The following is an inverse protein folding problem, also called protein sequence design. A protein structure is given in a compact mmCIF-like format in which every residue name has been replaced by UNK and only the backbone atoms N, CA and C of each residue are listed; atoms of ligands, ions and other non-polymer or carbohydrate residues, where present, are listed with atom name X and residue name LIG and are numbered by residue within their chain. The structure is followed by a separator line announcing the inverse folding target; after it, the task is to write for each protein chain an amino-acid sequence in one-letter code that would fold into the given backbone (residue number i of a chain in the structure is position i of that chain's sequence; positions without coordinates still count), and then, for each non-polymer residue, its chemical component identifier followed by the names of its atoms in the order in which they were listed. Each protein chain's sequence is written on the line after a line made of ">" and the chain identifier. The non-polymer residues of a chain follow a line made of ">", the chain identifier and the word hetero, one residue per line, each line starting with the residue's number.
data_IF_599011445640
#
_entry.id   IF_599011445640
#
_cell.length_a   1.000
_cell.length_b   1.000
_cell.length_c   1.000
_cell.angle_alpha   90.00
_cell.angle_beta   90.00
_cell.angle_gamma   90.00
#
_symmetry.space_group_name_H-M   'P 1'
#
loop_
_entity.id
_entity.type
_entity.pdbx_description
1 polymer ?
#
# COMPACT_ATOMS: atom_id res chain seq x y z
N UNK A 1 -29.43 -19.29 23.16
CA UNK A 1 -29.19 -18.72 21.69
C UNK A 1 -28.23 -19.56 20.92
N UNK A 2 -28.48 -19.02 19.75
CA UNK A 2 -28.02 -20.08 18.63
C UNK A 2 -26.30 -19.21 18.51
N UNK A 3 -25.28 -20.11 18.99
CA UNK A 3 -23.61 -19.93 18.88
C UNK A 3 -23.45 -20.63 17.38
N UNK A 4 -22.59 -19.38 16.76
CA UNK A 4 -21.83 -19.67 15.35
C UNK A 4 -20.98 -20.87 15.25
N UNK A 5 -20.47 -21.42 14.17
CA UNK A 5 -19.81 -21.76 14.06
C UNK A 5 -17.88 -21.54 14.45
N UNK A 6 -18.31 -20.15 14.40
CA UNK A 6 -16.89 -19.28 14.53
C UNK A 6 -16.86 -18.98 16.04
N UNK A 7 -18.36 -18.90 16.61
CA UNK A 7 -18.30 -18.98 18.11
C UNK A 7 -18.40 -19.84 18.97
N UNK A 8 -18.51 -21.42 18.31
CA UNK A 8 -17.93 -22.66 18.93
C UNK A 8 -16.46 -22.62 19.00
N UNK A 9 -15.58 -22.57 17.77
CA UNK A 9 -13.76 -22.71 17.75
C UNK A 9 -13.23 -22.27 18.82
N UNK A 10 -13.85 -20.41 18.97
CA UNK A 10 -13.41 -19.41 19.60
C UNK A 10 -13.94 -20.01 20.94
N UNK A 11 -14.91 -20.39 21.42
CA UNK A 11 -15.05 -20.62 23.02
C UNK A 11 -14.56 -21.90 23.11
N UNK A 12 -14.49 -23.36 22.03
CA UNK A 12 -13.34 -23.72 22.95
C UNK A 12 -11.94 -23.84 22.59
N UNK A 13 -11.36 -22.55 22.18
CA UNK A 13 -9.85 -22.95 22.23
C UNK A 13 -10.08 -21.56 23.30
N UNK A 14 -10.71 -20.65 23.82
CA UNK A 14 -10.83 -20.21 25.06
C UNK A 14 -10.64 -20.96 26.40
N UNK A 15 -11.20 -22.02 25.85
CA UNK A 15 -11.73 -23.25 27.41
C UNK A 15 -10.36 -23.94 26.96
N UNK A 16 -9.60 -24.49 26.22
CA UNK A 16 -9.09 -25.59 25.82
C UNK A 16 -7.50 -25.26 25.64
N UNK A 17 -7.52 -24.04 25.17
CA UNK A 17 -6.26 -23.60 24.50
C UNK A 17 -5.87 -23.93 23.11
N UNK A 18 -4.67 -24.12 22.59
CA UNK A 18 -3.94 -24.61 21.63
C UNK A 18 -3.85 -23.49 20.42
N UNK A 19 -3.57 -24.17 19.20
CA UNK A 19 -3.16 -23.30 17.79
C UNK A 19 -4.64 -22.96 17.56
N UNK A 20 -5.03 -21.59 17.83
CA UNK A 20 -5.90 -21.34 16.95
C UNK A 20 -6.22 -20.76 15.66
N UNK A 21 -4.81 -20.45 15.05
CA UNK A 21 -4.58 -20.60 13.71
C UNK A 21 -5.15 -21.78 13.04
N UNK A 22 -4.63 -22.73 13.29
CA UNK A 22 -5.06 -24.24 13.07
C UNK A 22 -7.05 -24.74 13.14
N UNK A 23 -7.01 -23.97 14.60
CA UNK A 23 -8.28 -24.14 14.72
C UNK A 23 -9.65 -23.58 13.97
N UNK A 24 -9.18 -22.24 13.67
CA UNK A 24 -9.74 -21.40 12.44
C UNK A 24 -9.77 -21.54 10.77
N UNK A 25 -8.39 -22.12 10.48
CA UNK A 25 -8.32 -22.81 9.31
C UNK A 25 -9.29 -23.83 8.76
N UNK A 26 -9.55 -24.50 9.97
CA UNK A 26 -10.69 -25.88 9.65
C UNK A 26 -12.14 -25.49 9.80
N UNK A 27 -12.25 -24.02 9.66
CA UNK A 27 -14.08 -23.18 9.38
C UNK A 27 -13.79 -23.25 8.13
N UNK A 28 -12.25 -23.11 7.08
CA UNK A 28 -12.43 -22.50 5.76
C UNK A 28 -12.43 -21.30 5.14
N UNK A 29 -13.22 -21.12 3.92
CA UNK A 29 -13.58 -19.72 3.72
C UNK A 29 -14.87 -19.52 4.02
N UNK A 30 -14.82 -19.07 5.43
CA UNK A 30 -15.37 -18.55 6.73
C UNK A 30 -15.70 -17.11 6.64
N UNK A 31 -16.91 -16.50 5.89
CA UNK A 31 -17.06 -14.95 6.28
C UNK A 31 -17.34 -14.16 7.64
N UNK A 32 -17.36 -13.23 7.88
CA UNK A 32 -18.03 -12.42 9.14
C UNK A 32 -19.06 -11.83 9.03
N UNK A 33 -20.27 -12.83 9.00
CA UNK A 33 -21.62 -12.06 8.24
C UNK A 33 -22.41 -11.53 9.30
N UNK A 34 -22.32 -12.19 10.45
CA UNK A 34 -23.34 -11.60 11.55
C UNK A 34 -22.62 -11.35 12.70
N UNK A 35 -23.38 -9.89 13.24
CA UNK A 35 -23.49 -9.60 14.53
C UNK A 35 -22.73 -10.84 15.77
N UNK A 36 -23.25 -11.54 16.36
CA UNK A 36 -23.09 -12.47 16.76
C UNK A 36 -21.26 -13.60 16.43
N UNK A 37 -20.75 -13.34 15.64
CA UNK A 37 -19.61 -13.85 14.99
C UNK A 37 -18.76 -12.00 15.47
N UNK A 38 -18.41 -11.05 15.02
CA UNK A 38 -18.39 -10.31 15.38
C UNK A 38 -17.64 -9.94 17.30
N UNK A 39 -19.31 -10.08 18.19
CA UNK A 39 -19.27 -10.07 19.10
C UNK A 39 -18.07 -11.74 19.91
N UNK A 40 -18.58 -12.68 19.32
CA UNK A 40 -17.48 -13.87 19.84
C UNK A 40 -15.49 -13.21 19.35
N UNK A 41 -15.67 -12.77 18.56
CA UNK A 41 -14.19 -11.89 18.31
C UNK A 41 -13.68 -10.89 19.21
N UNK A 42 -14.76 -9.97 19.73
CA UNK A 42 -14.30 -9.30 20.85
C UNK A 42 -14.34 -9.91 21.76
N UNK A 43 -15.15 -10.40 22.34
CA UNK A 43 -15.20 -11.42 23.66
C UNK A 43 -13.89 -12.10 23.78
N UNK A 44 -13.30 -12.92 22.38
CA UNK A 44 -11.97 -13.49 22.39
C UNK A 44 -10.90 -12.39 22.99
N UNK A 45 -10.79 -11.37 22.49
CA UNK A 45 -9.39 -10.28 22.45
C UNK A 45 -9.44 -10.12 24.31
N UNK A 46 -10.25 -10.17 24.36
CA UNK A 46 -10.11 -9.67 26.37
C UNK A 46 -9.69 -11.18 27.03
N UNK A 47 -9.49 -12.23 25.92
CA UNK A 47 -8.69 -13.41 27.11
C UNK A 47 -7.44 -13.31 27.02
N UNK A 48 -7.04 -13.72 28.53
CA UNK A 48 -6.07 -13.73 29.38
C UNK A 48 -4.76 -14.09 28.12
N UNK A 49 -5.31 -15.38 27.46
CA UNK A 49 -4.10 -16.39 26.46
C UNK A 49 -4.05 -15.29 25.19
N UNK A 50 -4.67 -14.18 24.97
CA UNK A 50 -4.19 -13.25 23.97
C UNK A 50 -2.58 -12.57 23.65
N UNK A 51 -2.58 -13.03 25.06
CA UNK A 51 -1.07 -12.10 25.53
C UNK A 51 -0.15 -13.31 25.48
N UNK A 52 -0.23 -14.62 25.52
CA UNK A 52 0.81 -15.33 25.94
C UNK A 52 1.22 -15.59 24.39
N UNK A 53 2.83 -15.46 24.88
CA UNK A 53 4.29 -15.98 23.81
C UNK A 53 3.34 -17.17 22.94
N UNK A 54 4.18 -16.77 21.70
CA UNK A 54 3.72 -18.16 20.70
C UNK A 54 4.42 -19.41 21.53
N UNK A 55 3.76 -20.60 20.91
CA UNK A 55 4.86 -22.11 21.29
C UNK A 55 4.98 -22.10 20.42
N UNK A 56 6.65 -23.03 20.90
CA UNK A 56 7.55 -23.53 19.70
C UNK A 56 6.50 -23.82 18.23
N UNK A 57 5.99 -24.24 18.47
CA UNK A 57 5.94 -25.36 17.58
C UNK A 57 4.57 -24.62 16.36
N UNK A 58 3.83 -23.21 17.27
CA UNK A 58 2.99 -22.70 16.69
C UNK A 58 3.55 -21.58 15.41
N UNK A 59 2.95 -21.23 14.49
CA UNK A 59 3.53 -20.43 13.10
C UNK A 59 2.66 -19.27 13.39
N UNK A 60 1.28 -18.91 13.88
CA UNK A 60 0.70 -17.79 14.52
C UNK A 60 0.64 -17.31 16.01
N UNK A 61 0.59 -16.41 15.58
CA UNK A 61 0.60 -16.23 17.55
C UNK A 61 -1.07 -16.06 17.19
N UNK A 62 -1.81 -16.08 18.13
CA UNK A 62 -3.41 -16.11 18.67
C UNK A 62 -4.01 -15.17 18.11
N UNK A 63 -3.35 -13.78 18.46
CA UNK A 63 -2.96 -12.43 18.26
C UNK A 63 -3.25 -12.47 17.08
N UNK A 64 -2.41 -12.75 16.20
CA UNK A 64 -2.30 -12.73 14.82
C UNK A 64 -3.63 -13.32 13.93
N UNK A 65 -4.18 -14.12 14.51
CA UNK A 65 -5.21 -15.15 13.79
C UNK A 65 -6.65 -14.50 14.29
N UNK A 66 -6.63 -14.26 15.44
CA UNK A 66 -8.10 -13.17 15.54
C UNK A 66 -7.88 -12.07 14.90
N UNK A 67 -6.65 -11.09 14.42
CA UNK A 67 -6.32 -9.94 14.09
C UNK A 67 -6.83 -10.48 12.49
N UNK A 68 -6.63 -11.24 11.85
CA UNK A 68 -6.78 -11.92 10.36
C UNK A 68 -8.79 -11.50 10.45
N UNK A 69 -9.16 -12.20 11.12
CA UNK A 69 -10.77 -12.25 10.68
C UNK A 69 -11.29 -10.82 11.27
N UNK A 70 -10.60 -9.83 11.30
CA UNK A 70 -10.86 -8.44 10.43
C UNK A 70 -11.09 -8.20 9.60
N UNK A 71 -10.28 -8.63 8.60
CA UNK A 71 -10.31 -8.46 7.02
C UNK A 71 -11.19 -9.51 6.19
N UNK A 72 -11.82 -10.30 6.95
CA UNK A 72 -12.90 -11.01 6.29
C UNK A 72 -14.61 -10.90 7.01
N UNK A 73 -15.09 -9.49 6.82
CA UNK A 73 -16.32 -8.87 6.87
C UNK A 73 -16.81 -8.71 5.93
N UNK A 74 -18.17 -9.04 5.54
CA UNK A 74 -18.72 -8.83 4.68
C UNK A 74 -20.17 -8.23 4.76
N UNK A 75 -20.48 -7.92 6.14
CA UNK A 75 -21.87 -7.51 6.96
C UNK A 75 -21.30 -6.03 7.64
N UNK A 76 -22.24 -5.07 7.35
CA UNK A 76 -22.59 -3.73 8.30
C UNK A 76 -22.12 -4.14 9.75
N UNK A 77 -23.20 -4.78 9.89
CA UNK A 77 -23.65 -4.95 11.39
C UNK A 77 -22.61 -5.64 11.85
N UNK A 78 -21.41 -6.70 11.60
CA UNK A 78 -20.29 -7.32 12.05
C UNK A 78 -19.09 -6.00 12.34
N UNK A 79 -18.98 -5.14 11.04
CA UNK A 79 -18.31 -4.10 10.79
C UNK A 79 -18.30 -3.15 11.97
N UNK A 80 -19.58 -2.66 12.19
CA UNK A 80 -20.25 -1.86 13.40
C UNK A 80 -19.52 -2.12 15.04
N UNK A 81 -19.84 -3.72 15.08
CA UNK A 81 -19.63 -4.10 16.46
C UNK A 81 -18.08 -4.29 16.55
N UNK A 82 -17.21 -4.59 15.04
CA UNK A 82 -15.88 -4.38 15.61
C UNK A 82 -15.35 -3.32 15.32
N UNK A 83 -15.76 -2.29 14.94
CA UNK A 83 -15.11 -0.84 14.97
C UNK A 83 -15.46 -0.13 16.37
N UNK A 84 -16.80 -0.54 17.16
CA UNK A 84 -17.03 -0.39 18.56
C UNK A 84 -16.66 -0.94 19.52
N UNK A 85 -15.91 -2.43 19.15
CA UNK A 85 -15.87 -3.62 20.56
C UNK A 85 -14.78 -3.93 20.44
N UNK A 86 -14.13 -4.11 18.63
CA UNK A 86 -13.10 -4.68 18.50
C UNK A 86 -11.66 -3.95 18.31
N UNK A 87 -12.23 -2.49 17.75
CA UNK A 87 -10.67 -2.26 17.83
C UNK A 87 -9.83 -1.15 19.22
N UNK A 88 -11.11 -1.03 19.80
CA UNK A 88 -10.61 -0.49 21.17
C UNK A 88 -9.65 -1.35 21.99
N UNK A 89 -9.80 -2.68 21.56
CA UNK A 89 -8.90 -4.03 22.27
C UNK A 89 -7.40 -3.63 21.21
N UNK A 90 -7.65 -3.59 19.61
CA UNK A 90 -6.21 -3.68 18.91
C UNK A 90 -5.64 -2.86 19.41
N UNK A 91 -6.30 -1.33 20.05
CA UNK A 91 -5.27 0.13 20.20
C UNK A 91 -4.59 -0.38 21.40
N UNK A 92 -5.06 -1.33 22.60
CA UNK A 92 -4.64 -1.11 23.92
C UNK A 92 -3.41 -2.30 23.40
N UNK A 93 -3.87 -3.03 22.85
CA UNK A 93 -2.39 -4.60 22.39
C UNK A 93 -1.29 -3.27 21.73
N UNK A 94 -1.89 -2.69 20.79
CA UNK A 94 -0.60 -1.94 19.81
C UNK A 94 0.22 -0.87 21.11
N UNK A 95 -0.80 -0.32 21.79
CA UNK A 95 -0.18 0.54 23.19
C UNK A 95 1.11 0.25 23.63
N UNK A 96 0.49 -0.80 24.44
CA UNK A 96 0.87 -1.80 25.02
C UNK A 96 2.35 -2.48 24.42
N UNK A 97 2.50 -2.95 23.43
CA UNK A 97 3.45 -3.31 22.30
C UNK A 97 4.28 -2.21 22.01
N UNK A 98 4.05 -0.81 21.88
CA UNK A 98 5.25 -0.02 21.68
C UNK A 98 5.54 0.50 22.95
N UNK A 99 5.24 0.23 24.58
CA UNK A 99 5.77 0.50 25.55
C UNK A 99 6.28 -0.18 26.28
N UNK A 100 6.19 -1.14 25.77
CA UNK A 100 6.93 -2.75 26.77
C UNK A 100 7.33 -3.51 26.02
N UNK A 101 7.31 -3.77 24.63
CA UNK A 101 7.76 -4.71 23.82
C UNK A 101 7.07 -6.00 23.87
N UNK A 102 5.54 -5.97 24.75
CA UNK A 102 5.36 -7.71 25.06
C UNK A 102 4.23 -8.26 24.58
N UNK A 103 4.84 -8.02 23.08
CA UNK A 103 4.23 -8.40 21.52
C UNK A 103 5.24 -8.75 20.85
N UNK A 104 4.61 -9.27 19.69
CA UNK A 104 5.59 -10.05 18.86
C UNK A 104 5.37 -8.80 17.34
N UNK A 105 6.60 -8.47 16.96
CA UNK A 105 6.71 -6.99 16.08
C UNK A 105 5.43 -7.50 14.93
N UNK A 106 5.11 -8.39 14.58
CA UNK A 106 4.24 -8.80 12.96
C UNK A 106 3.07 -8.71 13.56
N UNK A 107 2.74 -9.42 14.96
CA UNK A 107 1.87 -8.76 15.05
C UNK A 107 1.39 -7.76 15.31
N UNK A 108 1.99 -7.11 15.61
CA UNK A 108 1.42 -5.06 15.56
C UNK A 108 1.44 -4.45 14.47
N UNK A 109 2.81 -5.25 13.28
CA UNK A 109 2.26 -4.39 12.16
C UNK A 109 0.99 -4.91 11.83
N UNK A 110 0.12 -6.02 11.71
CA UNK A 110 -0.79 -6.19 11.42
C UNK A 110 -1.77 -6.12 12.37
N UNK A 111 -1.68 -5.59 13.48
CA UNK A 111 -2.68 -4.83 14.09
C UNK A 111 -2.77 -3.21 13.44
N UNK A 112 -1.50 -2.27 13.18
CA UNK A 112 -1.62 -1.48 12.69
C UNK A 112 -2.13 -1.23 10.86
N UNK A 113 -1.50 -2.50 10.77
CA UNK A 113 -2.27 -2.28 9.13
C UNK A 113 -4.17 -2.93 9.28
N UNK A 114 -4.14 -3.17 10.12
CA UNK A 114 -5.97 -3.35 10.36
C UNK A 114 -6.72 -2.20 10.85
N UNK A 115 -5.99 -1.16 11.49
CA UNK A 115 -6.38 0.25 11.91
C UNK A 115 -6.55 1.09 10.75
N UNK A 116 -5.09 0.97 10.26
CA UNK A 116 -5.28 1.69 9.00
C UNK A 116 -6.81 1.63 8.19
N UNK A 117 -6.94 -0.25 7.70
CA UNK A 117 -7.88 -0.20 6.82
C UNK A 117 -9.48 0.41 7.21
N UNK A 118 -9.58 0.57 8.73
CA UNK A 118 -10.89 0.72 9.08
C UNK A 118 -11.19 2.36 9.26
N UNK A 119 -10.00 3.18 9.17
CA UNK A 119 -9.95 4.18 8.87
C UNK A 119 -10.20 5.13 9.85
N UNK A 120 -10.41 4.90 11.09
CA UNK A 120 -10.53 5.77 12.16
C UNK A 120 -9.55 6.74 12.44
N UNK A 121 -9.65 8.37 12.39
CA UNK A 121 -8.95 9.36 13.15
C UNK A 121 -8.13 8.72 13.66
N UNK A 122 -8.78 8.41 15.03
CA UNK A 122 -7.88 8.28 16.28
C UNK A 122 -6.25 7.04 16.01
N UNK A 123 -6.75 6.02 14.87
CA UNK A 123 -5.90 5.18 14.51
C UNK A 123 -4.42 6.32 14.21
N UNK A 124 -4.82 7.10 13.36
CA UNK A 124 -3.52 7.59 12.47
C UNK A 124 -2.32 8.04 13.49
N UNK A 125 -2.42 8.87 14.85
CA UNK A 125 -1.78 8.90 15.54
C UNK A 125 -1.17 7.55 16.13
N UNK A 126 -1.87 6.45 16.56
CA UNK A 126 -0.44 5.42 16.62
C UNK A 126 -0.04 4.99 15.11
N UNK A 127 -0.42 4.95 14.18
CA UNK A 127 0.49 4.43 13.21
C UNK A 127 1.47 5.72 13.26
N UNK A 128 1.89 7.11 13.19
CA UNK A 128 2.38 7.81 13.79
C UNK A 128 3.30 7.40 14.92
N UNK A 129 3.02 7.54 15.54
CA UNK A 129 3.78 6.92 17.00
C UNK A 129 4.26 5.38 16.57
N UNK A 130 4.22 4.65 16.21
CA UNK A 130 4.58 3.90 15.62
C UNK A 130 5.89 3.76 14.33
N UNK A 131 5.52 4.62 13.73
CA UNK A 131 6.19 5.58 12.59
C UNK A 131 7.95 5.80 13.04
N UNK A 132 7.22 6.34 14.34
CA UNK A 132 8.46 6.91 15.43
C UNK A 132 8.98 5.89 16.07
N UNK A 133 9.11 5.04 16.41
CA UNK A 133 9.92 3.98 17.27
C UNK A 133 9.50 2.82 16.18
N UNK A 134 9.83 2.80 15.14
CA UNK A 134 9.75 2.02 14.29
C UNK A 134 9.80 0.42 14.46
N UNK A 135 9.22 -0.08 14.26
CA UNK A 135 8.78 -1.83 14.29
C UNK A 135 9.15 -2.37 13.36
N UNK A 136 10.56 -3.55 13.12
CA UNK A 136 10.86 -3.33 11.78
C UNK A 136 10.66 -2.63 11.20
N UNK A 137 12.08 -1.64 11.19
CA UNK A 137 11.74 -0.07 10.52
C UNK A 137 12.53 -0.56 8.89
N UNK A 138 13.38 -1.28 8.62
CA UNK A 138 13.40 -2.28 7.52
C UNK A 138 12.78 -2.95 6.49
N UNK A 139 11.35 -3.32 6.99
CA UNK A 139 10.74 -4.21 6.95
C UNK A 139 9.44 -3.80 5.50
N UNK A 140 9.83 -3.80 4.18
CA UNK A 140 9.04 -3.41 3.63
C UNK A 140 7.84 -3.82 3.24
N UNK A 141 7.40 -4.79 3.21
CA UNK A 141 6.19 -5.45 3.44
C UNK A 141 5.19 -5.11 4.01
N UNK A 142 5.79 -5.58 5.18
CA UNK A 142 4.35 -4.48 6.33
C UNK A 142 3.97 -2.69 6.18
N UNK A 143 5.23 -2.00 6.05
CA UNK A 143 4.96 -0.65 6.32
C UNK A 143 4.68 -0.35 4.41
N UNK A 144 4.74 -0.98 3.72
CA UNK A 144 4.09 -0.24 1.95
C UNK A 144 2.35 -1.25 2.12
N UNK A 145 2.18 -2.08 3.03
CA UNK A 145 1.37 -2.81 2.96
C UNK A 145 0.29 -1.81 3.97
N UNK A 146 0.71 -1.43 5.19
CA UNK A 146 -0.15 -0.03 5.80
C UNK A 146 -0.09 1.05 5.25
N UNK A 147 1.07 1.86 4.51
CA UNK A 147 0.56 3.06 3.90
C UNK A 147 -0.44 3.22 2.80
N UNK A 148 -0.17 1.52 2.29
CA UNK A 148 -1.45 1.60 0.97
C UNK A 148 -2.53 1.55 2.06
N UNK A 149 -3.56 1.39 3.06
CA UNK A 149 -4.84 1.63 3.41
C UNK A 149 -5.17 3.30 3.19
N UNK A 150 -3.87 3.94 3.84
CA UNK A 150 -4.06 5.13 3.77
C UNK A 150 -3.78 5.94 2.32
N UNK A 151 -4.58 5.80 1.68
CA UNK A 151 -4.56 6.74 0.30
C UNK A 151 -5.35 8.14 0.81
N UNK A 152 -5.30 8.68 -0.64
CA UNK A 152 -5.72 9.99 -0.83
C UNK A 152 -7.45 10.04 -0.95
N UNK A 153 -8.31 9.34 -0.47
CA UNK A 153 -9.77 9.38 0.10
C UNK A 153 -9.70 9.06 1.17
N UNK A 154 -8.65 8.55 1.80
CA UNK A 154 -8.59 7.76 3.48
C UNK A 154 -8.78 9.73 4.30
N UNK A 155 -9.60 9.21 5.25
CA UNK A 155 -10.23 10.59 6.14
C UNK A 155 -8.64 11.03 7.18
N UNK A 156 -7.70 10.40 7.05
CA UNK A 156 -6.39 10.39 7.55
C UNK A 156 -5.35 11.02 7.11
N UNK A 157 -5.56 10.89 5.83
CA UNK A 157 -4.03 10.75 5.08
C UNK A 157 -2.86 11.90 5.05
N UNK A 158 -3.75 13.24 5.14
CA UNK A 158 -3.12 14.59 6.02
C UNK A 158 -2.73 14.73 7.20
N UNK A 159 -3.21 14.12 7.97
CA UNK A 159 -2.73 14.03 9.39
C UNK A 159 -1.25 12.97 9.17
N UNK A 160 -2.05 11.98 8.81
CA UNK A 160 -0.34 11.16 8.09
C UNK A 160 1.12 11.58 8.10
N UNK A 161 0.57 12.20 6.75
CA UNK A 161 1.85 12.85 6.34
C UNK A 161 2.18 14.08 6.96
N UNK A 162 1.42 14.88 7.89
CA UNK A 162 2.31 16.10 8.63
C UNK A 162 2.79 15.42 9.80
N UNK A 163 2.23 14.12 10.34
CA UNK A 163 2.61 14.04 11.61
C UNK A 163 3.86 12.84 11.27
N UNK A 164 4.42 12.92 9.97
CA UNK A 164 5.72 11.76 9.21
C UNK A 164 6.34 13.07 8.81
N UNK A 165 6.86 14.13 8.74
CA UNK A 165 7.00 15.36 7.86
C UNK A 165 8.46 15.86 8.70
N UNK A 166 8.17 16.37 10.30
CA UNK A 166 9.25 16.43 11.18
C UNK A 166 9.30 15.84 12.45
N UNK A 167 10.40 15.31 12.85
CA UNK A 167 11.34 14.46 11.70
C UNK A 167 11.31 13.59 10.58
N UNK A 168 11.66 13.47 9.55
CA UNK A 168 11.38 12.50 8.76
C UNK A 168 12.09 11.26 9.03
N UNK A 169 10.86 9.88 8.98
CA UNK A 169 10.97 8.29 9.57
C UNK A 169 12.27 8.01 9.37
N UNK A 170 12.79 7.31 10.15
CA UNK A 170 14.22 6.61 9.71
C UNK A 170 14.53 5.23 9.23
N UNK A 171 15.41 4.65 8.35
CA UNK A 171 15.34 3.05 8.05
C UNK A 171 14.42 3.30 6.63
N UNK A 172 13.95 2.27 6.47
CA UNK A 172 13.38 1.96 4.80
C UNK A 172 11.69 2.34 4.66
N UNK A 173 11.23 2.12 5.89
CA UNK A 173 9.99 3.22 6.34
C UNK A 173 10.07 4.85 5.37
N UNK A 174 10.92 5.60 5.85
CA UNK A 174 11.12 6.87 5.14
C UNK A 174 10.91 6.72 3.56
N UNK A 175 11.79 5.82 3.01
CA UNK A 175 10.97 5.30 1.03
C UNK A 175 10.01 4.83 0.87
N UNK A 176 9.39 4.21 1.84
CA UNK A 176 7.80 4.04 1.96
C UNK A 176 6.91 5.66 1.97
N UNK A 177 6.93 6.17 2.98
CA UNK A 177 6.72 7.41 3.44
C UNK A 177 6.86 8.20 2.34
N UNK A 178 8.00 8.13 1.47
CA UNK A 178 8.22 9.32 0.28
C UNK A 178 7.29 8.76 -0.88
N UNK A 179 7.04 7.34 -1.28
CA UNK A 179 6.52 6.73 -1.86
C UNK A 179 4.88 7.40 -1.79
N UNK A 180 4.09 7.46 -0.16
CA UNK A 180 3.18 7.63 0.07
C UNK A 180 2.85 8.92 -0.01
N UNK A 181 3.71 9.97 0.28
CA UNK A 181 3.82 11.43 -0.02
C UNK A 181 3.95 12.02 -1.45
N UNK A 182 4.47 11.54 -2.38
CA UNK A 182 4.58 11.38 -3.44
C UNK A 182 3.10 11.27 -4.26
N UNK A 183 2.58 9.76 -3.97
CA UNK A 183 0.86 9.71 -4.28
C UNK A 183 0.33 10.78 -3.66
N UNK A 184 0.06 11.22 -2.75
CA UNK A 184 -0.36 12.56 -2.49
C UNK A 184 -0.22 13.29 -2.85
N UNK A 185 1.00 14.20 -3.12
CA UNK A 185 1.78 15.17 -4.20
C UNK A 185 0.72 15.46 -5.26
N UNK A 186 0.74 13.87 -5.78
CA UNK A 186 0.62 13.69 -7.76
C UNK A 186 -1.23 14.03 -7.48
N UNK A 187 -1.62 13.26 -6.73
CA UNK A 187 -3.36 13.51 -6.36
C UNK A 187 -3.44 15.16 -6.32
N UNK A 188 -2.51 16.12 -6.00
CA UNK A 188 -3.05 17.28 -5.23
C UNK A 188 -3.63 17.44 -4.03
N UNK A 189 -3.08 16.54 -3.49
CA UNK A 189 -3.90 16.29 -1.84
C UNK A 189 -2.73 17.00 -0.75
N UNK A 190 -1.67 17.90 -1.25
CA UNK A 190 -0.34 18.02 -0.49
C UNK A 190 -0.07 19.94 -1.07
N UNK A 191 0.02 20.55 -0.26
CA UNK A 191 -0.01 22.12 -0.33
C UNK A 191 1.97 22.14 -0.83
N UNK A 192 2.65 21.44 0.39
CA UNK A 192 3.95 21.32 0.46
C UNK A 192 4.02 19.45 0.39
N UNK A 193 5.30 19.21 -0.32
CA UNK A 193 5.90 18.05 -0.31
C UNK A 193 6.42 18.26 1.00
N UNK A 194 6.39 16.64 1.97
CA UNK A 194 7.21 16.76 3.11
C UNK A 194 8.92 16.50 2.98
N UNK A 195 9.58 16.15 1.96
CA UNK A 195 10.70 16.20 1.94
C UNK A 195 11.19 17.60 1.33
N UNK A 196 10.14 18.31 1.18
CA UNK A 196 10.83 20.13 0.69
C UNK A 196 11.38 20.59 2.11
N UNK A 197 12.17 20.15 2.18
CA UNK A 197 13.24 20.59 3.88
C UNK A 197 14.57 19.85 3.30
N UNK A 198 15.51 20.39 4.35
CA UNK A 198 16.73 20.10 4.24
C UNK A 198 16.98 18.97 4.91
N UNK A 199 16.18 18.42 5.50
CA UNK A 199 16.43 16.87 5.70
C UNK A 199 15.85 16.07 4.46
N UNK A 200 14.72 16.37 3.96
CA UNK A 200 14.50 15.76 3.08
C UNK A 200 15.57 16.08 1.93
N UNK A 201 15.50 16.83 1.32
CA UNK A 201 17.16 17.14 0.37
C UNK A 201 18.10 16.33 0.43
N UNK A 202 18.87 16.15 2.02
CA UNK A 202 19.95 15.41 2.25
C UNK A 202 19.34 13.95 1.94
N UNK A 203 18.18 13.53 1.95
CA UNK A 203 17.68 12.07 1.60
C UNK A 203 17.65 11.61 0.29
N UNK A 204 16.97 12.75 -0.23
CA UNK A 204 16.72 12.67 -2.25
C UNK A 204 18.23 12.60 -2.92
N UNK A 205 19.18 13.31 -1.78
CA UNK A 205 20.48 13.47 -2.80
C UNK A 205 21.26 12.15 -2.42
N UNK A 206 21.02 11.47 -1.10
CA UNK A 206 22.16 10.13 -1.08
C UNK A 206 20.63 9.35 -1.63
N UNK A 207 19.60 8.82 -2.20
CA UNK A 207 19.06 8.15 -2.91
C UNK A 207 19.19 7.87 -4.25
N UNK A 208 19.88 9.03 -4.63
CA UNK A 208 19.65 10.04 -6.36
C UNK A 208 20.97 9.37 -6.97
N UNK A 209 22.15 9.81 -5.60
CA UNK A 209 23.72 9.25 -6.01
C UNK A 209 24.07 7.79 -5.20
N UNK A 210 24.07 7.34 -4.55
CA UNK A 210 23.75 6.17 -4.30
C UNK A 210 24.04 5.05 -4.77
N UNK A 211 25.10 4.62 -5.69
CA UNK A 211 25.03 3.46 -6.67
C UNK A 211 24.98 2.47 -6.15
N UNK A 212 24.96 2.30 -5.13
CA UNK A 212 24.37 1.09 -4.24
C UNK A 212 23.02 1.06 -3.81
N UNK A 213 22.09 2.33 -4.02
CA UNK A 213 20.52 1.72 -3.55
C UNK A 213 20.23 1.42 -4.41
N UNK A 214 18.74 1.20 -4.08
CA UNK A 214 18.00 -0.08 -5.31
C UNK A 214 17.59 1.03 -6.32
N UNK A 215 17.32 0.71 -7.41
CA UNK A 215 16.75 1.54 -8.40
C UNK A 215 15.59 1.95 -8.18
N UNK A 216 14.70 1.17 -7.27
CA UNK A 216 13.46 1.80 -6.88
C UNK A 216 13.53 2.87 -5.91
N UNK A 217 14.56 3.50 -5.11
CA UNK A 217 15.21 4.38 -4.11
C UNK A 217 15.35 5.56 -5.25
N UNK A 218 16.03 5.62 -6.29
CA UNK A 218 15.97 6.41 -7.26
C UNK A 218 15.03 7.03 -8.11
N UNK A 219 13.90 5.71 -8.31
CA UNK A 219 12.79 6.10 -8.86
C UNK A 219 12.25 6.95 -8.08
N UNK A 220 11.85 6.44 -7.07
CA UNK A 220 11.05 7.40 -5.76
C UNK A 220 11.55 8.59 -5.69
N UNK A 221 12.66 8.85 -5.67
CA UNK A 221 12.98 10.25 -5.12
C UNK A 221 13.00 10.86 -7.11
N UNK A 222 13.16 10.42 -8.05
CA UNK A 222 13.01 11.26 -9.24
C UNK A 222 11.43 11.84 -8.95
N UNK A 223 10.31 10.73 -8.78
CA UNK A 223 9.03 10.89 -8.56
C UNK A 223 8.52 12.34 -7.58
N UNK A 224 9.59 13.04 -6.60
CA UNK A 224 9.28 14.08 -5.23
C UNK A 224 9.75 15.07 -6.42
N UNK A 225 10.77 15.55 -7.24
CA UNK A 225 11.38 16.00 -7.89
C UNK A 225 10.21 17.76 -8.21
N UNK A 226 9.18 17.28 -8.68
CA UNK A 226 8.18 18.43 -9.95
C UNK A 226 7.42 19.41 -8.19
N UNK A 227 7.84 18.39 -6.76
CA UNK A 227 6.99 19.53 -5.63
C UNK A 227 8.06 19.79 -4.94
N UNK A 228 9.44 19.48 -5.09
CA UNK A 228 10.67 20.06 -4.40
C UNK A 228 10.85 21.56 -5.16
N UNK A 229 11.27 22.61 -4.33
CA UNK A 229 11.67 23.99 -4.52
C UNK A 229 12.77 24.22 -5.70
N UNK A 230 12.41 25.04 -6.33
CA UNK A 230 13.26 25.51 -7.79
C UNK A 230 14.96 25.34 -7.54
N UNK A 231 15.38 25.57 -6.42
CA UNK A 231 16.82 25.67 -6.40
C UNK A 231 17.38 24.68 -6.14
N UNK A 232 16.72 23.51 -5.15
CA UNK A 232 17.05 22.01 -4.70
C UNK A 232 17.11 21.58 -6.51
N UNK A 233 15.59 21.45 -6.76
CA UNK A 233 15.30 21.02 -7.95
C UNK A 233 16.21 20.48 -8.68
N UNK A 234 16.61 21.59 -9.35
CA UNK A 234 17.45 21.86 -10.69
C UNK A 234 18.81 20.87 -10.10
N UNK A 235 19.52 21.13 -9.05
CA UNK A 235 21.12 20.31 -8.45
C UNK A 235 20.19 18.54 -8.76
N UNK A 236 19.25 18.62 -8.08
CA UNK A 236 18.70 16.90 -8.24
C UNK A 236 18.08 16.16 -9.82
N UNK A 237 17.68 17.24 -10.83
CA UNK A 237 17.67 16.86 -12.17
C UNK A 237 18.97 16.96 -12.78
N UNK A 238 20.26 17.64 -12.66
CA UNK A 238 21.29 17.47 -13.07
C UNK A 238 22.11 16.29 -12.59
N UNK A 239 21.98 15.68 -11.50
CA UNK A 239 22.12 14.66 -10.76
C UNK A 239 21.78 13.35 -11.54
N UNK A 240 20.44 13.14 -11.44
CA UNK A 240 19.63 12.04 -12.16
C UNK A 240 20.28 12.08 -13.38
N UNK A 241 20.52 13.50 -14.44
CA UNK A 241 20.95 13.31 -15.55
C UNK A 241 22.62 12.55 -15.42
N UNK A 242 23.35 12.52 -14.93
CA UNK A 242 24.94 12.06 -15.01
C UNK A 242 24.37 10.34 -14.52
N UNK A 243 23.62 9.98 -13.49
CA UNK A 243 23.79 8.74 -12.78
C UNK A 243 22.44 7.44 -13.63
N UNK A 244 21.74 8.05 -14.47
CA UNK A 244 20.83 7.19 -14.84
C UNK A 244 21.02 7.07 -16.24
N UNK A 245 21.94 7.96 -16.67
CA UNK A 245 22.01 7.41 -18.98
C UNK A 245 20.89 8.00 -19.30
N UNK A 246 19.73 8.59 -18.45
CA UNK A 246 18.52 9.48 -19.03
C UNK A 246 18.36 10.36 -18.81
N UNK A 247 18.34 11.02 -20.46
CA UNK A 247 18.42 12.40 -20.51
C UNK A 247 17.28 12.87 -19.46
N UNK A 248 17.41 14.64 -18.68
CA UNK A 248 16.29 14.86 -18.25
C UNK A 248 15.78 15.59 -19.24
N UNK A 249 14.09 15.69 -19.31
CA UNK A 249 13.53 16.32 -20.09
C UNK A 249 12.87 17.28 -19.08
N UNK A 250 13.62 18.23 -19.07
CA UNK A 250 12.48 19.46 -18.28
C UNK A 250 11.59 19.55 -19.76
N UNK A 251 10.02 20.34 -19.31
CA UNK A 251 9.14 21.25 -20.02
C UNK A 251 7.69 21.10 -19.37
N UNK A 252 7.67 22.57 -19.56
CA UNK A 252 6.23 23.40 -18.64
C UNK A 252 5.15 22.81 -18.86
N UNK A 253 4.25 22.07 -18.54
CA UNK A 253 3.11 21.68 -18.44
C UNK A 253 3.16 20.08 -19.21
N UNK A 254 2.61 19.21 -17.64
CA UNK A 254 2.96 18.03 -16.91
C UNK A 254 2.70 17.57 -18.77
N UNK A 255 3.45 16.18 -19.03
CA UNK A 255 4.02 14.71 -19.77
C UNK A 255 4.71 13.90 -18.20
N UNK A 256 3.82 12.66 -18.60
CA UNK A 256 4.65 11.69 -17.31
C UNK A 256 6.05 11.41 -17.77
N UNK A 257 7.00 11.11 -17.01
CA UNK A 257 8.22 10.25 -18.02
C UNK A 257 7.58 8.89 -17.50
N UNK A 258 7.63 8.04 -18.56
CA UNK A 258 7.44 6.28 -18.41
C UNK A 258 8.31 5.71 -18.41
N UNK A 259 8.65 5.39 -17.14
CA UNK A 259 9.65 4.47 -17.00
C UNK A 259 10.06 3.18 -17.19
N UNK A 260 10.38 3.20 -18.58
CA UNK A 260 10.88 1.96 -19.42
C UNK A 260 10.69 0.76 -19.10
N UNK A 261 9.46 0.03 -19.27
CA UNK A 261 9.56 -1.38 -19.94
C UNK A 261 10.49 -1.77 -20.38
N UNK A 262 11.36 -3.15 -20.06
CA UNK A 262 12.52 -3.61 -21.25
C UNK A 262 12.66 -3.77 -22.46
N UNK A 263 11.37 -3.35 -22.94
CA UNK A 263 10.74 -4.12 -24.53
C UNK A 263 10.62 -3.16 -25.46
N UNK A 264 10.47 -2.02 -25.27
CA UNK A 264 9.98 -0.74 -26.21
C UNK A 264 11.35 -0.40 -26.79
N UNK A 265 11.55 -0.12 -28.23
CA UNK A 265 12.95 0.49 -28.79
C UNK A 265 13.03 1.77 -28.30
N UNK A 266 13.69 2.42 -27.64
CA UNK A 266 14.88 3.63 -27.59
C UNK A 266 13.65 4.86 -27.61
N UNK A 267 12.99 4.73 -28.20
CA UNK A 267 11.88 6.60 -28.09
C UNK A 267 11.06 6.46 -28.90
N UNK A 268 9.97 6.08 -28.00
CA UNK A 268 7.99 6.12 -27.97
C UNK A 268 7.87 7.11 -27.22
N UNK A 269 7.81 8.31 -28.69
CA UNK A 269 7.06 9.44 -28.12
C UNK A 269 5.69 9.91 -28.55
N UNK A 270 4.19 10.13 -27.29
CA UNK A 270 2.94 10.39 -27.43
C UNK A 270 3.02 11.60 -26.35
N UNK A 271 1.81 11.74 -26.57
CA UNK A 271 1.13 12.58 -25.95
C UNK A 271 -0.14 12.06 -25.05
N UNK A 272 -0.38 12.54 -23.79
CA UNK A 272 -1.28 12.04 -22.95
C UNK A 272 -2.60 12.83 -23.10
N UNK A 273 -3.85 12.76 -23.96
CA UNK A 273 -5.25 13.23 -23.41
C UNK A 273 -6.36 12.77 -23.06
N UNK A 274 -6.85 12.78 -21.99
CA UNK A 274 -8.33 12.32 -21.58
C UNK A 274 -9.23 12.61 -22.13
N UNK A 275 -10.67 11.97 -22.05
CA UNK A 275 -11.10 11.35 -21.20
C UNK A 275 -12.05 10.40 -22.04
N UNK A 276 -12.11 8.45 -21.96
CA UNK A 276 -12.32 7.45 -23.01
C UNK A 276 -13.04 6.70 -22.10
N UNK A 277 -13.88 5.78 -22.89
CA UNK A 277 -14.31 4.65 -21.65
C UNK A 277 -13.10 3.47 -21.46
N UNK A 278 -13.11 3.37 -20.08
CA UNK A 278 -12.69 2.30 -19.74
C UNK A 278 -12.48 0.75 -20.26
N UNK A 279 -11.35 0.02 -20.84
CA UNK A 279 -11.88 -1.59 -20.59
C UNK A 279 -9.93 -1.83 -20.18
N UNK A 280 -9.87 -2.97 -19.94
CA UNK A 280 -9.09 -3.66 -18.68
C UNK A 280 -7.93 -4.66 -19.07
N UNK A 281 -6.53 -4.33 -18.58
CA UNK A 281 -5.21 -5.11 -19.09
C UNK A 281 -4.29 -5.77 -17.44
N UNK A 282 -3.93 -6.48 -16.89
CA UNK A 282 -3.14 -7.31 -15.92
C UNK A 282 -2.02 -7.30 -15.80
N UNK A 283 -1.17 -6.86 -14.90
CA UNK A 283 0.31 -7.10 -14.68
C UNK A 283 0.18 -6.79 -12.90
N UNK A 284 -0.52 -6.50 -11.92
CA UNK A 284 -0.40 -6.47 -10.69
C UNK A 284 0.51 -5.88 -9.78
N UNK A 285 0.33 -4.45 -10.27
CA UNK A 285 0.48 -3.75 -9.15
C UNK A 285 0.56 -2.26 -9.29
N UNK A 286 -0.60 -1.65 -9.19
CA UNK A 286 -0.92 0.06 -9.12
C UNK A 286 -1.50 -0.09 -10.88
N UNK A 287 -2.89 0.14 -10.46
CA UNK A 287 -3.48 1.07 -11.96
C UNK A 287 -3.69 2.42 -12.32
N UNK A 288 -3.30 2.45 -13.48
CA UNK A 288 -3.18 4.18 -14.52
C UNK A 288 -3.50 3.77 -15.51
N UNK A 289 -4.42 4.50 -15.82
CA UNK A 289 -5.43 4.77 -16.97
C UNK A 289 -5.10 6.17 -17.63
N UNK A 290 -4.45 5.70 -18.77
CA UNK A 290 -4.20 6.80 -19.53
C UNK A 290 -4.30 6.59 -21.43
N UNK A 291 -4.40 7.54 -21.99
CA UNK A 291 -4.79 7.60 -23.45
C UNK A 291 -3.73 8.53 -23.86
N UNK A 292 -2.51 7.43 -25.11
CA UNK A 292 -1.36 8.09 -25.21
C UNK A 292 -1.89 8.05 -26.65
N UNK A 293 -1.80 9.17 -27.25
CA UNK A 293 -1.90 9.52 -28.68
C UNK A 293 0.12 9.82 -28.88
N UNK A 294 0.11 8.93 -30.24
CA UNK A 294 1.45 8.40 -30.66
C UNK A 294 1.42 9.57 -31.70
N UNK A 295 2.73 10.21 -31.83
CA UNK A 295 2.53 11.65 -32.96
C UNK A 295 3.41 10.44 -33.86
N UNK A 296 3.81 9.55 -34.35
CA UNK A 296 4.11 8.47 -35.28
C UNK A 296 3.64 7.08 -35.05
N UNK A 297 3.22 5.88 -35.75
CA UNK A 297 2.76 4.96 -35.74
C UNK A 297 4.18 4.36 -35.01
N UNK A 298 3.31 3.69 -33.92
CA UNK A 298 4.69 2.73 -33.19
C UNK A 298 4.22 0.59 -33.30
N UNK A 299 5.16 0.08 -33.36
CA UNK A 299 5.05 -1.50 -33.02
C UNK A 299 5.21 -1.86 -31.81
N UNK A 300 4.48 -2.32 -31.38
CA UNK A 300 4.44 -3.16 -30.24
C UNK A 300 5.04 -4.92 -30.75
N UNK A 301 6.64 -5.16 -30.07
CA UNK A 301 6.63 -6.63 -30.62
C UNK A 301 6.82 -7.77 -29.11
N UNK A 302 6.10 -7.37 -28.14
CA UNK A 302 5.70 -7.71 -26.73
C UNK A 302 4.99 -9.22 -27.40
N UNK A 303 4.14 -9.18 -28.14
CA UNK A 303 3.20 -10.12 -28.73
C UNK A 303 3.59 -11.77 -29.93
N UNK A 304 4.96 -11.56 -29.59
CA UNK A 304 5.99 -12.36 -30.37
C UNK A 304 5.44 -13.82 -29.97
N UNK A 305 4.90 -14.17 -28.97
CA UNK A 305 3.99 -15.29 -28.27
C UNK A 305 3.13 -15.92 -29.30
N UNK A 306 2.30 -14.89 -29.52
CA UNK A 306 1.00 -15.35 -30.50
C UNK A 306 0.80 -14.99 -32.06
N UNK A 307 2.40 -14.24 -32.34
CA UNK A 307 2.52 -13.81 -33.80
C UNK A 307 1.63 -12.98 -34.30
N UNK A 308 1.49 -11.93 -33.61
CA UNK A 308 0.78 -10.97 -33.97
C UNK A 308 2.03 -9.78 -33.99
N UNK A 309 1.54 -8.81 -35.48
CA UNK A 309 2.07 -7.46 -35.30
C UNK A 309 1.05 -6.35 -35.06
N UNK A 310 1.52 -5.94 -33.81
CA UNK A 310 0.62 -4.81 -33.83
C UNK A 310 0.80 -3.55 -34.12
N UNK A 311 0.48 -2.81 -35.29
CA UNK A 311 0.95 -1.68 -35.77
C UNK A 311 -0.36 -0.34 -35.21
N UNK A 312 0.32 0.26 -34.52
CA UNK A 312 -0.60 1.58 -33.91
C UNK A 312 -0.95 2.75 -34.73
N UNK A 313 -1.73 2.58 -35.53
CA UNK A 313 -1.66 4.19 -36.60
C UNK A 313 -3.31 5.14 -36.20
N UNK A 314 -2.79 6.13 -35.41
CA UNK A 314 -3.80 7.30 -34.80
C UNK A 314 -5.33 6.67 -34.63
N UNK A 315 -5.01 7.10 -32.80
CA UNK A 315 -6.15 7.03 -31.95
C UNK A 315 -7.04 5.91 -31.74
N UNK A 316 -7.18 4.41 -32.80
CA UNK A 316 -7.99 3.66 -32.42
C UNK A 316 -7.39 2.17 -32.91
N UNK A 317 -7.29 1.49 -32.26
CA UNK A 317 -7.69 -0.33 -32.62
C UNK A 317 -8.84 -0.49 -33.42
N UNK A 318 -8.71 -0.33 -34.80
CA UNK A 318 -9.98 -1.21 -35.34
C UNK A 318 -10.01 -2.47 -35.09
N UNK A 319 -11.48 -2.39 -34.48
CA UNK A 319 -12.45 -3.63 -34.68
C UNK A 319 -12.98 -4.26 -35.88
N UNK A 320 -12.36 -5.52 -36.46
CA UNK A 320 -13.13 -6.11 -37.24
C UNK A 320 -14.10 -6.64 -36.72
N UNK A 321 -15.38 -6.40 -38.13
CA UNK A 321 -16.83 -6.34 -37.67
C UNK A 321 -16.52 -7.74 -37.58
N UNK A 322 -17.13 -9.01 -36.51
CA UNK A 322 -17.77 -10.25 -35.76
C UNK A 322 -18.87 -10.60 -36.62
N UNK A 323 -18.55 -11.60 -37.67
CA UNK A 323 -19.53 -12.01 -38.40
C UNK A 323 -20.91 -12.40 -38.30
N UNK A 324 -21.99 -12.17 -39.04
CA UNK A 324 -23.18 -12.35 -38.50
C UNK A 324 -23.70 -13.57 -38.49
N UNK A 325 -23.79 -14.45 -37.51
CA UNK A 325 -24.10 -15.85 -37.72
C UNK A 325 -25.80 -16.06 -38.42
N UNK A 326 -25.92 -16.80 -39.68
CA UNK A 326 -26.25 -17.18 -40.25
C UNK A 326 -27.48 -18.18 -39.60
N UNK A 327 -28.82 -18.17 -39.65
CA UNK A 327 -29.83 -18.78 -39.24
C UNK A 327 -29.91 -20.50 -38.65
#
# INVERSE_FOLDING_TARGET
>A
MHITKLGQVLAQWEKNGGDLANELDGLGNYSIEQHKDAKAICRTLVHPRMSEPKGKDIITSPLYAIVALFQDITSREAFEELCTNGLPHLRRFLEQGLEHASHDNDDLLFILKTLAMYGQKEDIDLIIKAARKPLMPDDYGWWSAIFKQVDHEHVGHQSLCDGLREPLPKGFIAMIYLDFANSLAINGHLDKHPFDSEQGYARLEHWLTDPFCLKTYAHNATAALPFIQEHKRQRFLQIVAEHLDVEPKEQSGDRVLMLKHSDWKKEAKGTIRGKGVVRRIYDGTVHFDYYIEFDEPQTDKTDEANGMEIEYSGSTVLEEELCPLVE
#
